data_IF_554876930477
#
_entry.id   IF_554876930477
#
_cell.length_a   1.000
_cell.length_b   1.000
_cell.length_c   1.000
_cell.angle_alpha   90.00
_cell.angle_beta   90.00
_cell.angle_gamma   90.00
#
_symmetry.space_group_name_H-M   'P 1'
#
loop_
_entity.id
_entity.type
_entity.pdbx_description
1 polymer ?
#
# COMPACT_ATOMS: atom_id res chain seq x y z
N UNK A 1 3.54 -27.98 -3.98
CA UNK A 1 2.59 -27.47 -4.05
C UNK A 1 2.80 -25.51 -3.53
N UNK A 2 3.65 -25.12 -3.89
CA UNK A 2 3.92 -23.93 -3.54
C UNK A 2 4.73 -22.81 -4.13
N UNK A 3 3.47 -23.41 -5.42
CA UNK A 3 3.92 -22.64 -6.84
C UNK A 3 3.00 -21.79 -7.46
N UNK A 4 1.62 -21.67 -6.26
CA UNK A 4 0.04 -20.76 -6.59
C UNK A 4 0.22 -19.34 -5.48
N UNK A 5 1.39 -19.37 -4.93
CA UNK A 5 1.30 -18.02 -3.64
C UNK A 5 0.62 -16.84 -4.10
N UNK A 6 0.65 -16.76 -5.68
CA UNK A 6 0.01 -15.51 -6.61
C UNK A 6 1.45 -14.68 -6.50
N UNK A 7 2.81 -14.45 -5.96
CA UNK A 7 4.14 -14.00 -6.29
C UNK A 7 4.43 -13.63 -8.12
N UNK A 8 4.03 -12.38 -8.15
CA UNK A 8 4.16 -11.88 -9.41
C UNK A 8 4.67 -10.50 -9.39
N UNK A 9 5.94 -10.40 -9.89
CA UNK A 9 6.38 -8.67 -9.87
C UNK A 9 5.22 -7.48 -9.56
N UNK A 10 4.97 -7.62 -10.15
CA UNK A 10 3.40 -6.71 -10.00
C UNK A 10 2.87 -6.97 -8.18
N UNK A 11 2.62 -8.10 -7.72
CA UNK A 11 2.59 -8.10 -6.20
C UNK A 11 3.61 -8.12 -5.55
N UNK A 12 5.02 -7.78 -5.35
CA UNK A 12 6.21 -7.36 -5.04
C UNK A 12 6.13 -5.77 -5.18
N UNK A 13 5.96 -5.21 -5.96
CA UNK A 13 5.78 -4.08 -5.85
C UNK A 13 4.48 -3.22 -5.14
N UNK A 14 3.49 -3.82 -5.71
CA UNK A 14 2.60 -3.49 -4.39
C UNK A 14 2.76 -3.18 -3.23
N UNK A 15 3.18 -4.56 -2.93
CA UNK A 15 3.94 -4.15 -1.06
C UNK A 15 4.94 -3.92 -0.63
N UNK A 16 5.77 -3.62 -1.18
CA UNK A 16 7.07 -2.67 -1.37
C UNK A 16 6.44 -1.35 -1.37
N UNK A 17 5.24 -0.55 -1.64
CA UNK A 17 4.88 0.30 -1.96
C UNK A 17 3.84 0.44 -1.13
N UNK A 18 3.24 -0.30 -1.02
CA UNK A 18 2.64 -0.24 0.34
C UNK A 18 2.86 0.06 1.86
N UNK A 19 4.37 -1.00 1.62
CA UNK A 19 4.80 -0.77 3.37
C UNK A 19 5.74 0.66 2.79
N UNK A 20 5.86 0.86 2.23
CA UNK A 20 6.38 2.45 1.78
C UNK A 20 5.42 3.53 2.50
N UNK A 21 4.22 3.34 1.90
CA UNK A 21 3.06 4.25 2.39
C UNK A 21 2.71 4.51 3.54
N UNK A 22 2.65 3.47 4.34
CA UNK A 22 2.13 2.40 5.83
C UNK A 22 3.34 3.09 6.90
N UNK A 23 4.86 3.12 6.24
CA UNK A 23 5.69 3.62 7.10
C UNK A 23 5.84 5.00 6.95
N UNK A 24 5.78 5.75 6.22
CA UNK A 24 5.31 7.25 5.78
C UNK A 24 4.03 7.61 6.73
N UNK A 25 3.26 6.99 6.81
CA UNK A 25 2.37 7.65 7.37
C UNK A 25 2.43 7.36 8.76
N UNK A 26 2.43 6.42 9.23
CA UNK A 26 2.82 6.54 10.82
C UNK A 26 4.10 6.93 11.27
N UNK A 27 5.04 7.96 10.63
CA UNK A 27 6.61 8.48 10.69
C UNK A 27 5.95 9.94 10.76
N UNK A 28 5.19 10.33 9.74
CA UNK A 28 4.86 11.81 8.95
C UNK A 28 3.29 12.08 9.78
N UNK A 29 2.90 11.19 9.73
CA UNK A 29 0.72 11.78 10.31
C UNK A 29 1.18 11.50 12.09
N UNK A 30 1.67 10.25 12.19
CA UNK A 30 1.41 9.74 13.72
C UNK A 30 2.43 10.07 14.55
N UNK A 31 3.91 9.90 14.52
CA UNK A 31 4.54 10.41 15.42
C UNK A 31 5.11 11.59 14.78
N UNK A 32 5.23 12.28 13.87
CA UNK A 32 6.04 13.61 14.10
C UNK A 32 4.62 14.94 13.96
N UNK A 33 3.21 14.19 13.42
CA UNK A 33 2.14 15.22 13.85
C UNK A 33 1.86 16.09 12.36
N UNK A 34 2.39 15.57 11.46
CA UNK A 34 2.94 17.13 10.03
C UNK A 34 1.72 16.39 9.03
N UNK A 35 0.73 17.19 10.28
CA UNK A 35 -0.59 16.55 8.87
C UNK A 35 -0.61 17.07 7.94
N UNK A 36 0.18 18.17 7.06
CA UNK A 36 -0.09 19.19 5.99
C UNK A 36 0.91 17.82 4.78
N UNK A 37 1.91 16.92 5.60
CA UNK A 37 2.73 16.32 4.62
C UNK A 37 2.12 14.99 4.36
N UNK A 38 1.00 14.31 4.84
CA UNK A 38 0.31 13.30 4.41
C UNK A 38 -0.20 13.26 2.65
N UNK A 39 -0.03 14.15 1.84
CA UNK A 39 -0.16 14.03 0.93
C UNK A 39 1.16 13.50 -0.12
N UNK A 40 2.15 13.86 0.58
CA UNK A 40 3.43 12.85 0.10
C UNK A 40 3.42 11.07 0.34
N UNK A 41 2.15 11.00 0.94
CA UNK A 41 1.90 8.93 1.05
C UNK A 41 1.47 9.17 -0.18
N UNK A 42 0.80 9.39 -1.03
CA UNK A 42 0.03 9.23 -2.40
C UNK A 42 1.33 8.93 -3.62
N UNK A 43 2.77 9.73 -3.61
CA UNK A 43 3.52 8.74 -4.18
C UNK A 43 3.84 7.61 -3.89
N UNK A 44 4.10 6.97 -2.98
CA UNK A 44 4.18 5.57 -2.59
C UNK A 44 2.67 4.49 -3.09
N UNK A 45 1.40 6.04 -2.13
CA UNK A 45 0.38 4.87 -2.64
C UNK A 45 -0.19 4.73 -3.54
N UNK A 46 -0.51 5.59 -4.73
CA UNK A 46 -0.79 5.68 -5.52
C UNK A 46 -0.38 4.38 -6.09
N UNK A 47 0.85 4.23 -6.40
CA UNK A 47 1.59 2.70 -7.47
C UNK A 47 1.27 1.86 -6.58
N UNK A 48 1.00 1.65 -5.51
CA UNK A 48 1.03 0.71 -4.57
C UNK A 48 -0.25 0.21 -4.90
N UNK A 49 -1.63 0.80 -5.19
CA UNK A 49 -2.77 0.66 -5.38
C UNK A 49 -2.81 -0.02 -6.94
N UNK A 50 -2.51 0.79 -7.57
CA UNK A 50 -2.24 0.53 -9.36
C UNK A 50 -1.74 -0.73 -9.45
N UNK A 51 -0.45 -1.74 -8.57
CA UNK A 51 -0.01 -2.81 -9.03
C UNK A 51 -1.06 -3.62 -8.19
N UNK A 52 -1.30 -3.38 -6.60
CA UNK A 52 -2.38 -4.07 -6.15
C UNK A 52 -3.32 -4.69 -6.65
N UNK A 53 -4.04 -3.79 -7.28
CA UNK A 53 -5.30 -4.11 -8.29
C UNK A 53 -4.71 -4.88 -9.27
N UNK A 54 -4.02 -4.46 -10.53
CA UNK A 54 -3.45 -5.52 -11.48
C UNK A 54 -3.03 -6.59 -10.97
N UNK A 55 -2.30 -6.55 -9.76
CA UNK A 55 -1.72 -8.37 -9.48
C UNK A 55 -2.97 -9.04 -8.46
N UNK A 56 -3.94 -8.66 -8.32
CA UNK A 56 -5.64 -9.19 -7.78
C UNK A 56 -5.61 -9.49 -8.48
N UNK A 57 -5.78 -8.71 -10.05
CA UNK A 57 -7.15 -8.77 -11.63
C UNK A 57 -6.26 -9.77 -12.43
N UNK A 58 -5.11 -9.63 -12.36
CA UNK A 58 -4.52 -10.98 -13.33
C UNK A 58 -3.98 -12.31 -12.62
N UNK A 59 -3.88 -12.32 -11.09
CA UNK A 59 -3.28 -13.25 -10.66
C UNK A 59 -3.80 -14.21 -9.27
N UNK A 60 -4.74 -13.25 -9.05
CA UNK A 60 -5.63 -13.61 -7.56
C UNK A 60 -5.30 -13.51 -6.45
N UNK A 61 -3.41 -12.83 -6.73
CA UNK A 61 -2.52 -12.79 -5.35
C UNK A 61 -2.98 -11.86 -4.09
N UNK A 62 -2.78 -12.93 -3.10
CA UNK A 62 -3.60 -12.81 -1.49
C UNK A 62 -2.32 -12.04 -0.85
N UNK A 63 -1.12 -11.89 -1.56
CA UNK A 63 -0.13 -10.71 -1.67
C UNK A 63 -0.18 -9.48 -1.69
N UNK A 64 -0.29 -9.58 -2.75
CA UNK A 64 -0.93 -8.06 -3.35
C UNK A 64 -2.48 -7.34 -2.58
N UNK A 65 -3.31 -8.40 -2.26
CA UNK A 65 -4.38 -7.83 -0.98
C UNK A 65 -3.13 -6.71 0.50
N UNK A 66 -2.30 -7.99 0.50
CA UNK A 66 -2.04 -7.04 1.66
C UNK A 66 -1.05 -5.44 1.26
N UNK A 67 -0.58 -5.39 0.04
CA UNK A 67 0.15 -4.64 -0.29
C UNK A 67 -0.82 -3.31 -0.85
N UNK A 68 -2.28 -3.94 -0.87
CA UNK A 68 -3.08 -2.91 -1.50
C UNK A 68 -4.08 -2.23 0.76
N UNK A 69 -3.92 -3.05 1.07
CA UNK A 69 -4.51 -2.55 2.93
C UNK A 69 -3.70 -1.75 3.07
N UNK A 70 -2.10 -1.59 2.77
CA UNK A 70 -1.27 -1.22 3.66
C UNK A 70 -1.32 0.74 3.05
N UNK A 71 -1.46 0.35 1.66
CA UNK A 71 -1.52 1.30 0.87
C UNK A 71 -2.46 2.10 0.72
N UNK A 72 -3.91 1.40 1.56
CA UNK A 72 -5.23 2.32 1.93
C UNK A 72 -4.98 2.56 3.73
N UNK A 73 -3.95 1.84 4.39
CA UNK A 73 -3.61 2.76 5.30
C UNK A 73 -3.82 4.36 6.15
N UNK A 74 -3.42 5.36 5.04
CA UNK A 74 -3.73 6.29 5.64
C UNK A 74 -5.03 7.22 4.91
N UNK A 75 -6.20 6.54 4.62
CA UNK A 75 -7.37 6.50 3.82
C UNK A 75 -8.65 6.28 5.53
N UNK A 76 -7.92 5.54 6.50
CA UNK A 76 -8.70 5.71 7.78
C UNK A 76 -8.73 7.21 8.60
N UNK A 77 -7.55 7.42 8.32
CA UNK A 77 -7.09 8.99 9.41
C UNK A 77 -7.43 9.31 8.18
N UNK A 78 -7.66 10.00 6.97
CA UNK A 78 -8.39 10.84 6.03
C UNK A 78 -9.90 11.38 6.47
N UNK A 79 -10.62 9.66 6.76
CA UNK A 79 -11.89 9.00 7.20
C UNK A 79 -12.43 9.64 8.36
N UNK A 80 -11.49 9.80 9.24
CA UNK A 80 -11.22 9.98 11.34
C UNK A 80 -11.27 11.76 11.20
N UNK A 81 -10.89 12.54 10.61
CA UNK A 81 -10.85 13.76 10.32
C UNK A 81 -12.70 14.72 10.03
#
# INVERSE_FOLDING_TARGET
MLRDLGWSFSSVCALICGAATAFLHWWVVMHLGLWPYIIFELIPGLPGLAFGFYAIHQSNSKIAWLGLLLSLSPLVTWLSI
#
